data_IF_400330246164
#
_entry.id   IF_400330246164
#
_cell.length_a   1.000
_cell.length_b   1.000
_cell.length_c   1.000
_cell.angle_alpha   90.00
_cell.angle_beta   90.00
_cell.angle_gamma   90.00
#
_symmetry.space_group_name_H-M   'P 1'
#
loop_
_entity.id
_entity.type
_entity.pdbx_description
1 polymer ?
#
# COMPACT_ATOMS: atom_id res chain seq x y z
N UNK A 1 10.99 -24.02 27.11
CA UNK A 1 11.26 -22.60 26.73
C UNK A 1 10.99 -22.01 25.87
N UNK A 2 10.10 -20.79 26.08
CA UNK A 2 9.75 -19.73 25.27
C UNK A 2 10.97 -19.25 24.09
N UNK A 3 11.13 -19.26 22.69
CA UNK A 3 12.01 -19.12 22.00
C UNK A 3 11.96 -17.58 21.51
N UNK A 4 12.85 -16.63 21.91
CA UNK A 4 12.88 -14.97 22.08
C UNK A 4 12.74 -15.00 20.40
N UNK A 5 11.93 -13.75 19.92
CA UNK A 5 11.74 -13.27 18.49
C UNK A 5 12.82 -13.09 18.14
N UNK A 6 13.54 -12.92 16.81
CA UNK A 6 14.50 -12.50 16.79
C UNK A 6 13.83 -10.86 16.12
N UNK A 7 15.48 -10.26 15.63
CA UNK A 7 14.98 -8.82 15.08
C UNK A 7 14.06 -8.55 14.05
N UNK A 8 13.68 -9.70 13.25
CA UNK A 8 13.05 -9.71 11.68
C UNK A 8 11.56 -9.74 12.19
N UNK A 9 11.32 -10.58 13.35
CA UNK A 9 10.07 -11.30 13.47
C UNK A 9 8.95 -9.60 14.70
N UNK A 10 10.03 -8.82 15.29
CA UNK A 10 9.92 -7.94 16.18
C UNK A 10 9.28 -6.99 14.84
N UNK A 11 10.21 -6.46 14.30
CA UNK A 11 10.16 -5.63 12.89
C UNK A 11 8.60 -5.58 12.18
N UNK A 12 8.54 -7.22 11.79
CA UNK A 12 7.25 -7.38 11.07
C UNK A 12 6.09 -7.40 12.06
N UNK A 13 6.26 -8.15 13.32
CA UNK A 13 5.12 -7.73 14.24
C UNK A 13 4.63 -5.84 14.13
N UNK A 14 5.85 -4.94 14.22
CA UNK A 14 5.36 -3.58 14.50
C UNK A 14 4.61 -2.74 13.59
N UNK A 15 5.51 -3.72 11.55
CA UNK A 15 4.46 -2.84 11.10
C UNK A 15 3.57 -3.62 10.79
N UNK A 16 2.77 -4.50 11.25
CA UNK A 16 1.95 -5.44 10.84
C UNK A 16 0.33 -4.42 11.63
N UNK A 17 1.45 -4.00 13.38
CA UNK A 17 0.33 -3.11 14.21
C UNK A 17 0.24 -1.95 13.78
N UNK A 18 0.87 -1.39 12.36
CA UNK A 18 0.63 -0.02 11.93
C UNK A 18 -0.39 0.10 10.38
N UNK A 19 0.14 -1.14 9.81
CA UNK A 19 -1.01 -1.60 8.69
C UNK A 19 -2.54 -1.50 9.54
N UNK A 20 -2.56 -2.19 10.19
CA UNK A 20 -3.81 -2.43 11.02
C UNK A 20 -4.70 -1.25 11.08
N UNK A 21 -4.56 0.10 11.40
CA UNK A 21 -5.13 1.29 11.82
C UNK A 21 -5.22 1.56 10.16
N UNK A 22 -4.35 2.11 9.21
CA UNK A 22 -4.27 2.24 7.49
C UNK A 22 -5.80 1.47 7.37
N UNK A 23 -5.61 0.06 7.80
CA UNK A 23 -6.93 -0.70 6.71
C UNK A 23 -8.40 -0.34 7.69
N UNK A 24 -7.92 -0.58 8.78
CA UNK A 24 -9.34 0.17 9.58
C UNK A 24 -10.21 1.44 9.04
N UNK A 25 -9.15 2.71 9.01
CA UNK A 25 -9.71 3.84 8.39
C UNK A 25 -9.64 3.84 7.03
N UNK A 26 -8.55 3.26 6.28
CA UNK A 26 -9.79 2.93 4.60
C UNK A 26 -10.64 1.70 4.87
N UNK A 27 -11.26 1.41 5.74
CA UNK A 27 -12.49 0.29 5.47
C UNK A 27 -13.35 1.48 5.98
N UNK A 28 -13.35 2.52 6.99
CA UNK A 28 -14.59 3.38 7.71
C UNK A 28 -14.28 4.55 6.43
N UNK A 29 -13.71 5.38 5.53
CA UNK A 29 -13.50 5.53 4.51
C UNK A 29 -14.22 5.23 3.14
N UNK A 30 -14.16 3.72 3.25
CA UNK A 30 -14.83 2.95 1.79
C UNK A 30 -16.24 2.93 2.07
N UNK A 31 -16.75 2.62 3.21
CA UNK A 31 -17.73 3.02 3.99
C UNK A 31 -18.46 4.45 3.59
N UNK A 32 -18.13 5.68 3.58
CA UNK A 32 -18.30 6.48 3.63
C UNK A 32 -18.60 7.32 1.70
N UNK A 33 -17.44 6.47 1.20
CA UNK A 33 -17.42 7.14 -0.57
C UNK A 33 -17.66 6.04 -1.39
N UNK A 34 -18.09 4.96 -0.88
CA UNK A 34 -18.13 3.60 -2.21
C UNK A 34 -17.06 3.85 -3.09
N UNK A 35 -15.91 3.86 -2.76
CA UNK A 35 -14.83 3.94 -3.93
C UNK A 35 -14.43 2.90 -4.11
N UNK A 36 -14.49 2.91 -5.84
CA UNK A 36 -13.91 1.67 -6.36
C UNK A 36 -12.44 0.93 -6.42
N UNK A 37 -12.26 -0.01 -5.87
CA UNK A 37 -10.70 -1.23 -6.04
C UNK A 37 -10.89 -0.84 -4.94
N UNK A 38 -11.13 -0.29 -3.53
CA UNK A 38 -10.93 0.47 -2.48
C UNK A 38 -11.14 -1.43 -1.40
N UNK A 39 -11.70 -2.03 -1.64
CA UNK A 39 -12.37 -3.54 -0.76
C UNK A 39 -11.28 -4.51 -1.77
N UNK A 40 -10.73 -4.27 -2.87
CA UNK A 40 -9.53 -5.17 -3.14
C UNK A 40 -8.29 -4.98 -2.86
N UNK A 41 -7.67 -3.40 -2.69
CA UNK A 41 -7.16 -2.80 -1.94
C UNK A 41 -6.71 -3.81 -0.47
N UNK A 42 -8.11 -3.41 0.31
CA UNK A 42 -8.10 -3.97 1.74
C UNK A 42 -7.86 -5.31 1.79
N UNK A 43 -8.39 -6.24 1.19
CA UNK A 43 -8.24 -7.60 1.39
C UNK A 43 -6.72 -8.54 0.61
N UNK A 44 -6.30 -7.21 -0.52
CA UNK A 44 -4.66 -7.76 -0.60
C UNK A 44 -3.27 -7.56 0.08
N UNK A 45 -3.97 -6.20 0.83
CA UNK A 45 -3.22 -5.90 2.07
C UNK A 45 -3.03 -6.88 3.13
N UNK A 46 -4.50 -7.46 3.72
CA UNK A 46 -4.62 -8.32 4.50
C UNK A 46 -4.25 -9.40 4.13
N UNK A 47 -4.31 -10.28 2.70
CA UNK A 47 -3.68 -11.51 2.01
C UNK A 47 -2.07 -11.08 2.98
N UNK A 48 -1.46 -9.70 2.14
CA UNK A 48 0.08 -9.72 2.27
C UNK A 48 0.70 -9.41 3.50
N UNK A 49 -0.01 -9.20 4.74
CA UNK A 49 0.04 -9.13 5.97
C UNK A 49 0.06 -10.73 6.53
N UNK A 50 -0.51 -11.97 6.27
CA UNK A 50 -0.57 -13.14 6.46
C UNK A 50 0.45 -13.67 5.95
N UNK A 51 1.04 -13.62 4.92
CA UNK A 51 2.04 -13.86 3.96
C UNK A 51 3.02 -13.37 3.98
N UNK A 52 3.42 -11.86 4.89
CA UNK A 52 5.40 -11.85 4.90
C UNK A 52 5.79 -12.59 6.13
N UNK A 53 4.83 -12.79 7.40
CA UNK A 53 5.64 -13.80 8.10
C UNK A 53 5.41 -15.35 8.27
N UNK A 54 4.91 -15.67 6.93
CA UNK A 54 6.01 -16.67 6.55
C UNK A 54 7.36 -17.08 5.63
N UNK A 55 7.41 -15.42 5.24
CA UNK A 55 8.60 -15.35 4.32
C UNK A 55 9.89 -15.97 4.79
N UNK A 56 10.76 -16.69 3.91
CA UNK A 56 11.90 -17.49 4.37
C UNK A 56 12.98 -16.81 3.25
N UNK A 57 12.47 -15.94 2.63
CA UNK A 57 13.73 -15.35 1.55
C UNK A 57 13.73 -13.75 1.67
N UNK A 58 14.32 -13.19 1.24
CA UNK A 58 14.46 -11.92 0.81
C UNK A 58 13.89 -10.90 1.46
N UNK A 59 13.80 -11.40 2.87
CA UNK A 59 12.80 -11.05 4.18
C UNK A 59 13.08 -9.33 4.51
N UNK A 60 14.10 -8.61 4.10
CA UNK A 60 14.54 -6.91 4.36
C UNK A 60 13.33 -6.43 3.21
N UNK A 61 13.79 -6.85 1.96
CA UNK A 61 12.95 -6.53 0.70
C UNK A 61 11.46 -6.67 0.79
N UNK A 62 11.10 -7.63 1.42
CA UNK A 62 9.38 -7.90 1.38
C UNK A 62 8.52 -7.19 2.65
N UNK A 63 9.72 -6.90 3.40
CA UNK A 63 9.70 -6.00 4.61
C UNK A 63 9.33 -4.30 3.94
N UNK A 64 10.33 -4.32 3.39
CA UNK A 64 10.73 -2.49 2.86
C UNK A 64 9.40 -2.28 1.55
N UNK A 65 9.07 -3.48 0.69
CA UNK A 65 7.82 -3.22 0.07
C UNK A 65 6.17 -2.64 0.95
N UNK A 66 6.52 -3.94 2.13
CA UNK A 66 5.18 -3.40 3.29
C UNK A 66 4.86 -1.99 3.75
N UNK A 67 6.29 -1.55 4.21
CA UNK A 67 6.81 0.20 4.60
C UNK A 67 6.23 0.90 3.27
N UNK A 68 6.31 1.05 2.36
CA UNK A 68 5.90 1.22 1.06
C UNK A 68 4.79 1.73 1.10
N UNK A 69 4.06 0.39 0.67
CA UNK A 69 2.92 -0.30 1.16
C UNK A 69 1.69 0.49 1.90
N UNK A 70 2.48 0.92 3.52
CA UNK A 70 1.76 1.55 4.01
C UNK A 70 1.32 3.08 4.26
N UNK A 71 2.98 3.60 3.43
CA UNK A 71 2.64 4.93 3.26
C UNK A 71 1.58 5.29 2.41
N UNK A 72 1.42 4.30 0.74
CA UNK A 72 0.85 4.63 -0.11
C UNK A 72 -0.76 4.73 0.63
N UNK A 73 -0.84 3.72 1.14
CA UNK A 73 -2.34 3.63 2.16
C UNK A 73 -2.64 4.63 2.70
N UNK A 74 -1.57 5.55 3.56
CA UNK A 74 -2.06 6.52 4.12
C UNK A 74 -2.26 7.85 3.05
N UNK A 75 -1.54 7.70 2.17
CA UNK A 75 -1.91 9.16 1.32
C UNK A 75 -3.17 8.88 0.79
N UNK A 76 -3.69 7.15 0.35
CA UNK A 76 -5.00 7.45 0.17
C UNK A 76 -6.03 7.72 0.98
N UNK A 77 -6.09 7.18 2.21
CA UNK A 77 -6.78 8.32 3.26
C UNK A 77 -6.68 9.27 3.52
N UNK A 78 -5.68 9.97 3.11
CA UNK A 78 -5.60 11.68 3.22
C UNK A 78 -5.94 12.10 2.53
N UNK A 79 -5.86 11.58 0.50
CA UNK A 79 -6.80 12.38 0.05
C UNK A 79 -8.52 12.09 0.05
N UNK A 80 -8.62 11.23 0.30
CA UNK A 80 -10.34 10.76 0.59
C UNK A 80 -10.93 11.53 1.61
N UNK A 81 -10.08 12.22 3.21
CA UNK A 81 -10.58 12.89 4.03
C UNK A 81 -10.77 14.30 3.25
N UNK A 82 -9.79 14.78 2.59
CA UNK A 82 -9.74 15.82 2.05
C UNK A 82 -10.88 16.45 0.73
N UNK A 83 -10.86 15.11 -0.23
CA UNK A 83 -11.94 14.98 -0.72
C UNK A 83 -13.01 15.34 -0.31
N UNK A 84 -13.49 14.76 1.20
CA UNK A 84 -14.67 15.01 1.47
C UNK A 84 -15.16 16.37 1.95
N UNK A 85 -14.22 17.30 1.44
CA UNK A 85 -14.84 19.07 1.71
C UNK A 85 -15.16 19.12 0.26
N UNK A 86 -15.10 18.33 -0.44
CA UNK A 86 -15.57 18.52 -1.91
C UNK A 86 -15.85 18.03 -2.59
N UNK A 87 -16.59 16.86 -1.95
CA UNK A 87 -17.72 15.92 -2.07
C UNK A 87 -17.42 14.56 -2.92
N UNK A 88 -16.19 15.15 -3.57
CA UNK A 88 -16.09 13.33 -4.61
C UNK A 88 -14.52 13.43 -4.91
N UNK A 89 -13.96 12.15 -5.01
CA UNK A 89 -12.49 12.20 -5.33
C UNK A 89 -12.36 12.49 -6.93
N UNK A 90 -10.95 13.33 -6.76
CA UNK A 90 -10.87 13.54 -8.78
C UNK A 90 -10.72 12.50 -9.40
N UNK A 91 -10.61 11.98 -10.52
CA UNK A 91 -10.44 11.34 -11.68
C UNK A 91 -8.79 10.74 -11.34
N UNK A 92 -7.81 11.69 -11.34
CA UNK A 92 -6.90 11.40 -11.53
C UNK A 92 -6.87 10.36 -10.10
N UNK A 93 -7.39 10.39 -9.00
CA UNK A 93 -6.90 9.96 -7.64
C UNK A 93 -7.61 8.50 -7.68
N UNK A 94 -8.44 8.52 -8.80
CA UNK A 94 -9.33 6.90 -8.69
C UNK A 94 -8.53 6.49 -9.33
N UNK A 95 -7.96 6.83 -10.65
CA UNK A 95 -6.62 6.12 -11.23
C UNK A 95 -5.62 5.70 -10.78
N UNK A 96 -4.91 6.67 -9.90
CA UNK A 96 -4.05 6.24 -9.19
C UNK A 96 -4.13 5.05 -8.01
N UNK A 97 -5.71 5.19 -7.47
CA UNK A 97 -5.76 3.99 -6.34
C UNK A 97 -5.76 2.54 -7.25
N UNK A 98 -6.44 3.03 -8.74
CA UNK A 98 -6.33 1.75 -9.47
C UNK A 98 -4.98 0.89 -10.02
N UNK A 99 -3.89 1.65 -10.42
CA UNK A 99 -2.73 1.58 -10.61
C UNK A 99 -2.43 0.74 -9.36
N UNK A 100 -2.36 1.65 -7.82
CA UNK A 100 -1.79 0.84 -7.02
C UNK A 100 -2.36 -0.59 -6.53
N UNK A 101 -3.59 -0.48 -7.18
CA UNK A 101 -4.40 -2.05 -6.72
C UNK A 101 -3.56 -2.85 -7.73
N UNK A 102 -3.08 -3.00 -8.85
CA UNK A 102 -2.04 -3.54 -9.51
C UNK A 102 -0.89 -3.72 -9.48
N UNK A 103 -0.47 -2.80 -9.05
CA UNK A 103 1.06 -2.98 -7.75
C UNK A 103 0.88 -4.08 -6.89
N UNK A 104 -0.42 -3.44 -5.80
CA UNK A 104 -0.19 -4.64 -4.79
C UNK A 104 -0.56 -6.21 -5.05
N UNK A 105 -1.32 -6.43 -6.22
CA UNK A 105 -0.83 -7.81 -7.01
C UNK A 105 0.76 -8.14 -7.23
N UNK A 106 1.31 -7.02 -7.63
CA UNK A 106 2.57 -7.91 -8.32
C UNK A 106 3.29 -8.19 -6.97
N UNK A 107 2.90 -7.30 -6.10
CA UNK A 107 4.07 -7.35 -4.87
C UNK A 107 3.45 -8.52 -4.02
N UNK A 108 2.04 -8.88 -4.16
CA UNK A 108 2.03 -10.25 -3.61
C UNK A 108 2.30 -11.65 -4.62
N UNK A 109 2.22 -11.75 -5.88
CA UNK A 109 3.13 -12.03 -6.50
C UNK A 109 4.08 -12.46 -6.29
N UNK A 110 4.71 -11.34 -5.90
CA UNK A 110 6.61 -11.05 -5.40
C UNK A 110 6.83 -12.19 -4.20
N UNK A 111 6.05 -11.68 -3.21
CA UNK A 111 6.35 -12.32 -1.69
C UNK A 111 5.64 -13.51 -1.61
N UNK A 112 4.85 -13.90 -2.30
CA UNK A 112 4.32 -15.31 -2.50
C UNK A 112 5.76 -16.20 -2.88
N UNK A 113 6.32 -15.83 -4.04
CA UNK A 113 7.23 -16.34 -4.82
C UNK A 113 8.52 -16.50 -3.32
N UNK A 114 8.86 -15.68 -2.53
CA UNK A 114 10.03 -16.23 -1.51
C UNK A 114 9.50 -16.81 -0.50
N UNK A 115 8.35 -17.54 -0.70
CA UNK A 115 7.89 -18.46 0.48
C UNK A 115 8.57 -20.09 0.51
N UNK A 116 8.74 -20.09 -0.75
CA UNK A 116 9.05 -21.42 -0.97
C UNK A 116 10.35 -21.53 -2.77
N UNK A 117 11.62 -22.19 -2.01
CA UNK A 117 12.53 -21.79 -3.45
C UNK A 117 12.04 -22.93 -4.14
N UNK A 118 10.96 -23.78 -3.84
CA UNK A 118 11.15 -24.75 -5.27
C UNK A 118 9.69 -23.89 -6.25
N UNK A 119 9.12 -23.41 -5.56
CA UNK A 119 7.73 -22.77 -6.30
C UNK A 119 8.41 -21.66 -7.25
N UNK A 120 9.92 -20.65 -6.46
CA UNK A 120 10.66 -19.74 -7.38
C UNK A 120 11.68 -20.23 -8.96
N UNK A 121 12.08 -21.41 -8.32
CA UNK A 121 12.45 -21.79 -9.68
C UNK A 121 11.45 -22.38 -10.94
N UNK A 122 10.03 -22.59 -10.50
CA UNK A 122 9.36 -23.73 -11.24
C UNK A 122 8.51 -21.97 -12.34
N UNK A 123 8.52 -20.70 -11.56
CA UNK A 123 7.78 -19.96 -12.06
C UNK A 123 8.64 -18.37 -12.54
N UNK A 124 9.92 -18.16 -12.14
CA UNK A 124 10.91 -17.24 -12.30
C UNK A 124 12.30 -17.36 -12.18
N UNK A 125 12.87 -16.84 -13.44
CA UNK A 125 14.31 -16.53 -13.46
C UNK A 125 15.12 -15.61 -11.88
N UNK A 126 15.83 -15.77 -11.08
CA UNK A 126 16.26 -14.78 -10.42
C UNK A 126 16.58 -13.41 -10.80
N UNK A 127 16.77 -13.10 -12.14
CA UNK A 127 16.70 -11.92 -12.54
C UNK A 127 15.63 -11.36 -13.14
N UNK A 128 14.41 -12.14 -13.29
CA UNK A 128 12.80 -11.25 -13.12
C UNK A 128 12.28 -11.13 -11.82
N UNK A 129 12.98 -11.79 -10.89
CA UNK A 129 12.73 -11.99 -9.56
C UNK A 129 13.19 -10.28 -9.25
N UNK A 130 14.12 -9.72 -9.70
CA UNK A 130 14.76 -8.56 -9.00
C UNK A 130 14.64 -7.56 -10.22
N UNK A 131 13.59 -8.06 -11.23
CA UNK A 131 13.27 -7.05 -12.22
C UNK A 131 11.92 -6.45 -11.64
N UNK A 132 11.23 -7.51 -11.12
CA UNK A 132 9.69 -7.15 -10.82
C UNK A 132 9.49 -6.80 -9.15
N UNK A 133 11.04 -6.80 -8.73
CA UNK A 133 11.20 -5.85 -7.14
C UNK A 133 11.48 -4.58 -7.53
N UNK A 134 11.98 -4.08 -8.19
CA UNK A 134 12.30 -2.76 -8.95
C UNK A 134 11.36 -2.08 -9.18
N UNK A 135 10.52 -2.74 -10.45
CA UNK A 135 8.82 -2.06 -10.89
C UNK A 135 8.35 -1.83 -9.83
N UNK A 136 8.00 -3.14 -8.63
CA UNK A 136 6.80 -3.06 -7.30
C UNK A 136 7.63 -1.26 -6.47
N UNK A 137 9.04 -1.42 -6.40
CA UNK A 137 9.15 -0.46 -5.53
C UNK A 137 9.26 1.00 -6.61
N UNK A 138 9.72 0.66 -7.71
CA UNK A 138 9.40 2.33 -8.51
C UNK A 138 7.72 2.91 -9.08
N UNK A 139 6.90 1.70 -8.91
CA UNK A 139 5.28 1.99 -8.79
C UNK A 139 4.69 2.30 -7.44
N UNK A 140 5.02 2.17 -6.50
CA UNK A 140 5.12 2.31 -4.76
C UNK A 140 5.45 3.56 -4.73
N UNK A 141 6.76 3.98 -5.24
CA UNK A 141 7.11 5.53 -5.25
C UNK A 141 6.40 6.59 -5.91
N UNK A 142 6.31 6.25 -7.12
CA UNK A 142 5.24 7.04 -7.82
C UNK A 142 3.51 6.98 -7.33
N UNK A 143 3.00 5.92 -6.40
CA UNK A 143 1.95 5.70 -6.49
C UNK A 143 2.13 7.06 -4.93
N UNK A 144 3.17 7.50 -4.00
CA UNK A 144 3.43 8.23 -3.21
C UNK A 144 3.71 9.49 -3.57
N UNK A 145 4.33 9.99 -4.25
CA UNK A 145 4.10 10.92 -5.14
C UNK A 145 2.89 11.79 -6.03
N UNK A 146 2.54 11.25 -6.69
CA UNK A 146 1.16 11.59 -7.30
C UNK A 146 -0.09 11.73 -5.93
N UNK A 147 0.14 10.79 -4.53
CA UNK A 147 -1.13 11.00 -4.10
C UNK A 147 -0.69 12.23 -3.20
N UNK A 148 0.47 12.86 -2.89
CA UNK A 148 1.27 13.73 -1.59
C UNK A 148 0.99 14.94 -3.06
N UNK A 149 0.95 14.82 -4.49
CA UNK A 149 0.61 16.02 -5.64
C UNK A 149 -0.48 16.40 -5.54
N UNK A 150 -1.86 15.48 -5.29
CA UNK A 150 -3.13 15.15 -4.94
C UNK A 150 -3.58 16.07 -3.74
N UNK A 151 -2.98 15.90 -2.88
CA UNK A 151 -3.00 16.06 -1.70
C UNK A 151 -2.86 17.91 -1.24
N UNK A 152 -1.41 18.20 -2.20
CA UNK A 152 -1.46 19.06 -1.89
C UNK A 152 -2.42 20.19 -2.90
N UNK A 153 -2.84 19.75 -3.83
CA UNK A 153 -3.82 20.46 -5.13
C UNK A 153 -5.32 20.56 -4.19
N UNK A 154 -5.73 19.93 -3.25
CA UNK A 154 -6.85 20.10 -2.14
C UNK A 154 -6.51 20.81 -1.78
N UNK A 155 -5.40 20.95 -0.74
CA UNK A 155 -5.19 21.84 0.25
C UNK A 155 -4.85 23.68 -0.06
N UNK A 156 -4.91 23.26 -1.42
CA UNK A 156 -4.74 25.03 -2.08
C UNK A 156 -5.73 25.64 -2.86
N UNK A 157 -6.63 24.12 -3.01
CA UNK A 157 -8.36 24.28 -3.60
C UNK A 157 -9.35 24.65 -2.38
N UNK A 158 -9.09 24.06 -1.10
CA UNK A 158 -9.53 24.33 -0.18
C UNK A 158 -9.51 25.62 0.54
N UNK A 159 -8.03 26.30 0.26
CA UNK A 159 -7.73 27.29 1.33
C UNK A 159 -8.38 28.49 0.12
N UNK A 160 -8.11 28.40 -1.21
CA UNK A 160 -8.77 29.45 -2.13
C UNK A 160 -10.56 29.62 -1.71
N UNK A 161 -11.30 28.33 -1.89
CA UNK A 161 -12.76 28.69 -1.35
C UNK A 161 -12.80 29.29 -0.18
N UNK A 162 -12.01 29.12 1.18
CA UNK A 162 -11.96 29.45 2.46
C UNK A 162 -11.91 31.34 2.30
N UNK A 163 -10.96 31.83 1.39
CA UNK A 163 -10.75 33.12 1.11
C UNK A 163 -12.39 33.76 -0.13
N UNK A 164 -12.63 33.14 -1.03
CA UNK A 164 -14.26 33.47 -1.49
C UNK A 164 -15.12 33.74 -0.57
N UNK A 165 -15.26 32.80 0.53
CA UNK A 165 -16.42 32.60 1.32
C UNK A 165 -15.89 33.34 2.72
N UNK A 166 -15.15 34.36 2.99
CA UNK A 166 -14.52 35.69 3.91
C UNK A 166 -14.70 37.21 3.41
#
# INVERSE_FOLDING_TARGET
>A
MPRQPTLFENHISNLVAYLEPALSLLTDVHGVFETPFVSLILQTVQALIGTVQSVKRNRASCVQLLENVHQVLFAIVDVHLKSATIGSLPPASLHHIGKFTDTLSKIHTFIEAQLDRKKIKHFFRQSEMNTLLKDCQTELLQAQEAFKIETAILNFTTIEEMKQKA
#
